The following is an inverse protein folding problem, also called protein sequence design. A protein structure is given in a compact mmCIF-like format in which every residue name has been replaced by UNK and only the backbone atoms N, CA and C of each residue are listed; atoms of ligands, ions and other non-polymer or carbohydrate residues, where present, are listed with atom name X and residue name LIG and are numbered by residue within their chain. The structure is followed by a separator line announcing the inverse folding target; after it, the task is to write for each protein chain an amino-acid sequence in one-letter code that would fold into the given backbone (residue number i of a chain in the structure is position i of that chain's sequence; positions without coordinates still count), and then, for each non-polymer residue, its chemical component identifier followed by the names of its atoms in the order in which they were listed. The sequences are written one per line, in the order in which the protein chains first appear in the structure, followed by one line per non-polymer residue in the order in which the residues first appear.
data_IF_468685610824
#
_entry.id   IF_468685610824
#
_cell.length_a   1.000
_cell.length_b   1.000
_cell.length_c   1.000
_cell.angle_alpha   90.00
_cell.angle_beta   90.00
_cell.angle_gamma   90.00
#
_symmetry.space_group_name_H-M   'P 1'
#
loop_
_entity.id
_entity.type
_entity.pdbx_description
1 polymer ?
#
# COMPACT_ATOMS: atom_id res chain seq x y z
N UNK A 1 18.59 52.70 -26.44
CA UNK A 1 19.02 52.00 -25.52
C UNK A 1 18.07 51.47 -24.55
N UNK A 2 17.20 51.93 -24.02
CA UNK A 2 16.29 51.85 -23.28
C UNK A 2 15.41 50.68 -23.16
N UNK A 3 14.93 50.15 -24.49
CA UNK A 3 14.08 49.07 -25.56
C UNK A 3 15.32 47.90 -25.26
N UNK A 4 16.20 47.94 -25.06
CA UNK A 4 16.95 46.43 -25.76
C UNK A 4 17.04 45.58 -23.94
N UNK A 5 17.98 46.00 -23.16
CA UNK A 5 17.56 46.14 -21.52
C UNK A 5 16.50 45.40 -21.15
N UNK A 6 15.18 45.68 -21.58
CA UNK A 6 13.91 45.23 -21.09
C UNK A 6 13.66 44.35 -21.75
N UNK A 7 14.11 43.61 -22.84
CA UNK A 7 13.75 42.28 -23.90
C UNK A 7 14.49 41.67 -23.31
N UNK A 8 15.80 42.10 -22.78
CA UNK A 8 16.64 40.36 -22.27
C UNK A 8 16.07 40.44 -20.97
N UNK A 9 15.25 41.38 -20.26
CA UNK A 9 15.19 40.57 -19.28
C UNK A 9 13.69 39.62 -18.83
N UNK A 10 13.07 40.10 -19.89
CA UNK A 10 11.88 40.00 -20.05
C UNK A 10 11.81 38.08 -20.61
N UNK A 11 13.08 38.03 -21.46
CA UNK A 11 13.37 36.88 -22.00
C UNK A 11 13.77 35.74 -20.96
N UNK A 12 14.86 36.36 -20.15
CA UNK A 12 15.46 35.58 -19.23
C UNK A 12 14.47 35.19 -17.87
N UNK A 13 13.69 35.95 -17.94
CA UNK A 13 12.47 35.91 -17.08
C UNK A 13 10.90 34.53 -17.72
N UNK A 14 10.99 34.85 -18.90
CA UNK A 14 10.30 33.85 -19.50
C UNK A 14 10.97 32.40 -19.32
N UNK A 15 12.37 32.57 -19.09
CA UNK A 15 13.00 31.19 -19.42
C UNK A 15 13.08 30.29 -18.36
N UNK A 16 12.98 31.28 -17.19
CA UNK A 16 13.03 30.57 -15.66
C UNK A 16 11.43 30.56 -15.29
N UNK A 17 10.59 30.93 -15.28
CA UNK A 17 9.80 30.29 -14.91
C UNK A 17 9.31 29.18 -15.86
N UNK A 18 9.59 28.67 -17.06
CA UNK A 18 9.45 27.15 -17.92
C UNK A 18 10.09 26.45 -17.15
N UNK A 19 11.45 26.89 -16.84
CA UNK A 19 12.37 25.84 -16.18
C UNK A 19 11.84 25.03 -14.72
N UNK A 20 11.15 26.29 -14.13
CA UNK A 20 10.51 25.57 -12.70
C UNK A 20 9.06 24.52 -12.86
N UNK A 21 8.65 24.92 -14.01
CA UNK A 21 7.47 24.11 -14.11
C UNK A 21 7.38 22.38 -14.77
N UNK A 22 8.94 22.21 -15.15
CA UNK A 22 9.38 21.01 -15.43
C UNK A 22 10.38 20.41 -13.66
N UNK A 23 9.69 20.66 -12.80
CA UNK A 23 9.89 19.98 -11.78
C UNK A 23 9.17 18.52 -12.09
N UNK A 24 9.81 17.87 -12.53
CA UNK A 24 8.82 16.16 -12.95
C UNK A 24 7.89 15.58 -11.78
N UNK A 25 6.82 15.71 -12.21
CA UNK A 25 5.89 15.06 -11.26
C UNK A 25 6.25 13.39 -11.55
N UNK A 26 7.14 12.69 -10.97
CA UNK A 26 7.80 11.24 -11.23
C UNK A 26 6.63 10.68 -10.75
N UNK A 27 5.52 10.60 -11.60
CA UNK A 27 4.74 9.07 -12.04
C UNK A 27 4.95 7.90 -11.38
N UNK A 28 4.72 7.88 -10.15
CA UNK A 28 4.76 6.88 -9.12
C UNK A 28 4.13 5.52 -9.36
N UNK A 29 5.17 4.22 -10.03
CA UNK A 29 4.66 3.38 -10.79
C UNK A 29 5.34 2.12 -9.89
N UNK A 30 4.27 1.86 -9.26
CA UNK A 30 4.29 0.76 -8.02
C UNK A 30 3.74 -0.48 -8.77
N UNK A 31 4.05 -1.94 -9.34
CA UNK A 31 3.17 -3.19 -9.52
C UNK A 31 3.22 -4.23 -8.67
N UNK A 32 2.93 -4.81 -8.62
CA UNK A 32 3.44 -6.47 -8.00
C UNK A 32 4.48 -6.53 -7.76
N UNK A 33 5.70 -6.69 -8.71
CA UNK A 33 7.46 -6.71 -8.57
C UNK A 33 8.25 -5.54 -7.66
N UNK A 34 7.10 -4.93 -8.35
CA UNK A 34 7.95 -3.60 -7.11
C UNK A 34 7.43 -3.02 -5.84
N UNK A 35 6.24 -3.51 -5.63
CA UNK A 35 5.69 -3.37 -4.54
C UNK A 35 6.52 -3.77 -3.44
N UNK A 36 6.27 -2.69 -1.74
CA UNK A 36 6.95 -2.75 -1.04
C UNK A 36 6.54 -3.75 0.47
N UNK A 37 7.74 -4.08 0.94
CA UNK A 37 7.33 -4.99 1.66
C UNK A 37 6.52 -4.97 3.21
N UNK A 38 5.52 -5.68 3.53
CA UNK A 38 4.63 -5.47 4.93
C UNK A 38 5.27 -7.03 5.53
N UNK A 39 5.62 -6.32 6.42
CA UNK A 39 5.84 -8.16 7.47
C UNK A 39 7.05 -8.93 6.25
N UNK A 40 7.63 -8.47 5.86
CA UNK A 40 8.34 -8.98 4.80
C UNK A 40 7.35 -9.97 3.64
N UNK A 41 6.53 -9.39 3.23
CA UNK A 41 5.27 -9.63 2.54
C UNK A 41 5.43 -8.93 1.04
N UNK A 42 5.87 -9.39 0.12
CA UNK A 42 5.19 -8.59 -0.90
C UNK A 42 4.41 -9.18 -2.03
N UNK A 43 3.33 -8.36 -2.59
CA UNK A 43 2.17 -8.48 -3.74
C UNK A 43 3.03 -9.55 -4.37
N UNK A 44 2.32 -9.98 -5.03
CA UNK A 44 2.50 -10.75 -6.13
C UNK A 44 3.08 -12.43 -5.53
N UNK A 45 3.62 -12.55 -4.31
CA UNK A 45 4.39 -13.52 -3.81
C UNK A 45 3.42 -15.14 -4.07
N UNK A 46 3.38 -16.25 -4.23
CA UNK A 46 3.14 -17.45 -4.09
C UNK A 46 2.93 -17.72 -2.82
N UNK A 47 1.77 -18.71 -2.52
CA UNK A 47 1.25 -19.45 -1.07
C UNK A 47 2.74 -19.96 -0.87
N UNK A 48 3.11 -20.69 -1.47
CA UNK A 48 4.38 -21.33 -0.52
C UNK A 48 5.48 -20.10 -0.26
N UNK A 49 5.71 -19.49 -1.19
CA UNK A 49 6.54 -18.02 -0.85
C UNK A 49 6.29 -17.13 0.68
N UNK A 50 4.68 -17.26 0.52
CA UNK A 50 4.36 -16.60 1.95
C UNK A 50 4.52 -17.33 2.67
N UNK A 51 4.23 -18.35 3.15
CA UNK A 51 4.60 -19.42 3.66
C UNK A 51 5.88 -19.28 4.57
N UNK A 52 6.86 -19.50 3.28
CA UNK A 52 8.12 -19.23 4.03
C UNK A 52 8.67 -18.20 4.82
N UNK A 53 8.03 -17.32 4.45
CA UNK A 53 7.92 -15.69 5.08
C UNK A 53 7.92 -16.19 6.65
N UNK A 54 6.75 -16.69 7.04
CA UNK A 54 6.19 -17.23 8.18
C UNK A 54 6.82 -18.79 9.02
N UNK A 55 7.19 -19.07 8.15
CA UNK A 55 7.92 -20.63 8.69
C UNK A 55 6.95 -21.61 9.31
N UNK A 56 7.27 -21.55 10.36
CA UNK A 56 6.23 -22.16 10.56
C UNK A 56 4.86 -21.84 11.50
N UNK A 57 5.11 -20.99 11.75
CA UNK A 57 4.23 -20.12 12.16
C UNK A 57 2.82 -20.30 12.18
N UNK A 58 2.43 -20.05 10.69
CA UNK A 58 1.45 -19.97 9.75
C UNK A 58 1.33 -21.31 9.10
N UNK A 59 -0.18 -22.04 8.66
CA UNK A 59 -0.65 -22.62 7.80
C UNK A 59 -1.47 -22.31 6.32
N UNK A 60 -0.50 -22.12 5.56
CA UNK A 60 -1.41 -21.77 4.66
C UNK A 60 -1.57 -22.87 3.76
N UNK A 61 -2.88 -23.51 2.85
CA UNK A 61 -3.32 -24.33 2.14
C UNK A 61 -2.81 -23.78 0.82
N UNK A 62 -2.87 -24.93 -0.06
CA UNK A 62 -2.74 -23.93 -1.01
C UNK A 62 -4.41 -24.87 -2.15
N UNK A 63 -4.48 -23.83 -2.98
CA UNK A 63 -5.62 -24.08 -4.07
C UNK A 63 -4.88 -24.00 -5.50
N UNK A 64 -5.53 -24.88 -6.65
CA UNK A 64 -4.39 -25.22 -7.67
C UNK A 64 -5.46 -23.35 -8.60
N UNK A 65 -6.69 -22.93 -7.82
CA UNK A 65 -7.08 -21.55 -9.00
C UNK A 65 -7.91 -20.62 -8.28
N UNK A 66 -8.61 -19.32 -8.57
CA UNK A 66 -9.32 -18.61 -7.93
C UNK A 66 -8.82 -17.98 -6.78
N UNK A 67 -9.90 -17.05 -6.47
CA UNK A 67 -10.18 -16.14 -4.97
C UNK A 67 -9.89 -17.49 -3.96
N UNK A 68 -9.05 -16.76 -2.87
CA UNK A 68 -8.80 -17.41 -1.92
C UNK A 68 -8.44 -16.21 -0.75
N UNK A 69 -9.20 -16.50 0.37
CA UNK A 69 -8.63 -15.76 1.65
C UNK A 69 -7.86 -16.75 2.85
N UNK A 70 -6.93 -16.69 3.15
CA UNK A 70 -5.97 -17.04 4.39
C UNK A 70 -6.71 -16.08 5.79
N UNK A 71 -6.93 -16.02 6.68
CA UNK A 71 -7.17 -15.21 8.22
C UNK A 71 -6.83 -16.22 9.25
N UNK A 72 -5.40 -15.17 9.63
CA UNK A 72 -5.15 -15.32 11.05
C UNK A 72 -5.52 -14.74 12.06
N UNK A 73 -6.03 -15.21 13.01
CA UNK A 73 -6.78 -14.38 14.68
C UNK A 73 -5.58 -14.56 15.89
N UNK A 74 -5.14 -13.76 16.15
CA UNK A 74 -4.08 -13.45 17.51
C UNK A 74 -4.71 -13.09 19.03
N UNK A 75 -6.21 -12.67 19.05
CA UNK A 75 -6.65 -12.15 20.16
C UNK A 75 -7.06 -13.17 21.61
N UNK A 76 -6.68 -14.95 20.58
CA UNK A 76 -6.96 -15.78 22.20
C UNK A 76 -5.35 -16.30 22.13
N UNK A 77 -4.67 -16.26 21.38
CA UNK A 77 -3.09 -16.67 21.50
C UNK A 77 -2.57 -15.36 21.17
N UNK A 78 -1.11 -15.19 21.75
CA UNK A 78 -0.25 -14.36 21.61
C UNK A 78 0.22 -14.48 20.08
N UNK A 79 0.32 -13.83 19.21
CA UNK A 79 0.88 -13.53 17.71
C UNK A 79 2.59 -14.42 17.50
N UNK A 80 3.29 -15.24 17.28
CA UNK A 80 4.29 -15.46 17.08
C UNK A 80 5.39 -14.19 17.27
N UNK A 81 7.15 -14.04 17.48
CA UNK A 81 7.47 -13.29 17.68
C UNK A 81 8.00 -12.40 16.33
N UNK A 82 7.71 -12.95 15.35
CA UNK A 82 7.71 -12.38 13.80
C UNK A 82 6.09 -11.82 13.10
N UNK A 83 5.32 -11.93 14.15
CA UNK A 83 4.50 -10.84 14.33
C UNK A 83 3.17 -10.47 15.50
N UNK A 84 5.14 -10.04 16.13
CA UNK A 84 4.81 -9.09 17.53
C UNK A 84 3.86 -7.99 17.18
N UNK A 85 2.63 -7.46 18.48
CA UNK A 85 1.69 -6.53 18.05
C UNK A 85 0.86 -6.57 17.02
N UNK A 86 0.38 -7.49 16.16
CA UNK A 86 -0.49 -8.09 15.38
C UNK A 86 -1.29 -8.99 16.01
N UNK A 87 -2.97 -8.23 16.08
CA UNK A 87 -4.09 -8.86 16.31
C UNK A 87 -4.79 -9.82 15.48
N UNK A 88 -4.62 -9.81 14.15
CA UNK A 88 -5.19 -10.42 13.04
C UNK A 88 -4.37 -10.00 11.85
N UNK A 89 -4.77 -10.85 10.96
CA UNK A 89 -4.01 -11.24 9.52
C UNK A 89 -4.72 -11.41 8.38
N UNK A 90 -5.15 -10.78 7.38
CA UNK A 90 -5.75 -11.49 6.25
C UNK A 90 -4.91 -11.09 5.02
N UNK A 91 -4.38 -12.50 4.47
CA UNK A 91 -3.93 -12.54 3.00
C UNK A 91 -4.82 -12.91 1.94
N UNK A 92 -4.88 -12.41 0.73
CA UNK A 92 -6.20 -12.89 -0.26
C UNK A 92 -5.03 -13.08 -1.74
N UNK A 93 -5.40 -13.97 -1.81
CA UNK A 93 -4.23 -14.67 -3.37
C UNK A 93 -6.07 -14.85 -3.95
N UNK A 94 -5.13 -14.49 -5.63
CA UNK A 94 -5.90 -14.99 -6.69
C UNK A 94 -5.11 -15.86 -7.86
N UNK A 95 -5.20 -16.49 -8.30
CA UNK A 95 -4.93 -17.27 -9.37
C UNK A 95 -3.24 -17.49 -8.63
N UNK A 96 -3.35 -18.02 -7.61
CA UNK A 96 -1.68 -18.01 -6.59
C UNK A 96 -0.92 -16.89 -6.53
N UNK A 97 -1.19 -15.64 -6.95
CA UNK A 97 -0.53 -14.46 -6.42
C UNK A 97 -0.96 -13.53 -5.28
N UNK A 98 -0.58 -13.38 -4.33
CA UNK A 98 -1.00 -12.55 -3.60
C UNK A 98 -1.09 -11.04 -3.71
N UNK A 99 -2.39 -10.99 -3.87
CA UNK A 99 -3.12 -9.26 -3.92
C UNK A 99 -3.69 -8.85 -3.25
N UNK A 100 -3.44 -8.93 -1.91
CA UNK A 100 -3.63 -8.03 -0.90
C UNK A 100 -3.18 -8.45 0.81
N UNK A 101 -2.64 -7.61 1.28
CA UNK A 101 -2.58 -8.44 2.88
C UNK A 101 -3.04 -7.14 3.64
N UNK A 102 -3.76 -7.47 4.48
CA UNK A 102 -4.83 -6.67 5.76
C UNK A 102 -4.19 -7.17 6.95
N UNK A 103 -3.53 -5.97 7.91
CA UNK A 103 -3.18 -6.26 9.20
C UNK A 103 -3.58 -5.36 10.42
N UNK A 104 -4.05 -6.12 10.78
CA UNK A 104 -5.05 -5.30 12.22
C UNK A 104 -3.63 -5.85 13.83
N UNK A 105 -3.42 -3.73 13.86
CA UNK A 105 -2.44 -4.29 14.78
C UNK A 105 -3.51 -4.21 16.67
N UNK A 106 -2.40 -4.58 17.38
CA UNK A 106 -2.82 -4.33 18.42
C UNK A 106 -3.07 -2.54 19.23
N UNK A 107 -4.40 -1.96 19.69
CA UNK A 107 -4.36 -0.62 19.81
C UNK A 107 -3.50 -0.03 20.94
N UNK A 108 -2.37 0.34 19.96
CA UNK A 108 -1.22 1.12 21.18
C UNK A 108 -2.09 2.20 21.89
N UNK A 109 -1.45 2.44 23.25
CA UNK A 109 -1.91 3.69 23.87
C UNK A 109 -1.35 4.99 23.64
N UNK A 110 -0.02 4.86 22.46
CA UNK A 110 0.51 6.28 22.07
C UNK A 110 -0.32 6.44 20.66
N UNK A 111 -1.36 6.51 20.57
CA UNK A 111 -1.83 6.75 19.08
C UNK A 111 -1.57 8.50 18.31
N UNK A 112 -1.04 7.85 16.88
CA UNK A 112 -0.09 9.15 16.70
C UNK A 112 -1.39 9.16 15.60
N UNK A 113 -1.72 10.32 15.11
CA UNK A 113 -2.93 10.91 13.71
C UNK A 113 -2.79 9.67 12.63
N UNK A 114 -3.40 9.79 11.82
CA UNK A 114 -3.60 9.40 10.51
C UNK A 114 -2.34 9.95 9.71
N UNK A 115 -2.29 11.03 9.76
CA UNK A 115 -1.26 11.68 9.35
C UNK A 115 0.41 11.13 9.19
N UNK A 116 0.42 11.24 10.81
CA UNK A 116 1.80 10.39 11.27
C UNK A 116 2.19 9.19 11.45
N UNK A 117 1.08 8.08 11.43
CA UNK A 117 1.08 6.99 10.69
C UNK A 117 1.28 6.73 9.15
N UNK A 118 0.65 7.48 8.54
CA UNK A 118 0.84 7.25 7.06
C UNK A 118 2.15 7.74 6.45
N UNK A 119 2.71 8.96 6.97
CA UNK A 119 3.90 9.17 6.97
C UNK A 119 5.50 7.95 7.39
N UNK A 120 4.92 7.46 8.94
CA UNK A 120 6.01 6.42 9.14
C UNK A 120 5.74 5.77 8.39
N UNK A 121 4.35 5.01 7.40
CA UNK A 121 4.02 3.89 6.62
C UNK A 121 5.13 4.14 5.50
N UNK A 122 4.51 5.14 4.98
CA UNK A 122 5.36 5.56 3.67
C UNK A 122 6.89 5.90 3.62
N UNK A 123 7.62 5.84 4.88
CA UNK A 123 8.68 6.19 5.26
C UNK A 123 9.25 4.82 5.54
N UNK A 124 8.66 3.85 5.96
CA UNK A 124 9.38 2.56 6.02
C UNK A 124 8.71 1.48 5.19
N UNK A 125 7.80 2.11 4.63
CA UNK A 125 7.89 0.99 2.96
C UNK A 125 8.17 1.55 1.97
N UNK A 126 8.88 2.50 2.11
CA UNK A 126 9.74 3.55 0.48
C UNK A 126 8.60 3.49 -0.34
N UNK A 127 7.16 3.99 -0.15
CA UNK A 127 6.12 4.12 -0.74
C UNK A 127 5.53 6.04 -0.75
N UNK A 128 5.97 6.53 -2.09
CA UNK A 128 5.71 7.80 -2.10
C UNK A 128 3.76 8.46 -1.33
N UNK A 129 4.05 9.49 -1.35
CA UNK A 129 3.01 10.26 -0.58
C UNK A 129 2.58 10.98 -1.64
N UNK A 130 2.65 11.51 -2.69
CA UNK A 130 2.32 12.53 -3.68
C UNK A 130 1.00 12.82 -3.43
N UNK A 131 0.22 11.32 -3.78
CA UNK A 131 -1.52 11.34 -3.76
C UNK A 131 -2.32 10.64 -2.87
N UNK A 132 -1.88 11.11 -1.32
CA UNK A 132 -2.85 10.48 -0.64
C UNK A 132 -3.75 11.48 -0.25
N UNK A 133 -4.66 10.85 0.18
CA UNK A 133 -6.43 10.97 0.52
C UNK A 133 -6.12 10.54 1.79
N UNK A 134 -7.10 11.61 2.62
CA UNK A 134 -7.83 11.42 4.31
C UNK A 134 -9.36 11.86 4.00
N UNK A 135 -9.65 10.96 4.70
CA UNK A 135 -11.52 11.21 4.60
C UNK A 135 -11.80 10.38 5.96
N UNK A 136 -12.76 10.39 6.03
CA UNK A 136 -13.66 9.53 7.46
C UNK A 136 -12.44 8.46 8.30
N UNK A 137 -11.70 9.07 8.88
CA UNK A 137 -10.19 8.12 9.79
C UNK A 137 -9.71 7.29 9.04
N UNK A 138 -9.67 7.46 7.65
CA UNK A 138 -8.92 6.39 6.78
C UNK A 138 -8.43 7.14 6.02
N UNK A 139 -6.93 6.97 5.59
CA UNK A 139 -5.96 7.57 5.31
C UNK A 139 -5.21 6.61 3.73
N UNK A 140 -5.49 6.95 3.09
CA UNK A 140 -5.24 6.14 1.35
C UNK A 140 -3.94 6.54 0.88
N UNK A 141 -3.25 5.75 0.07
CA UNK A 141 -2.09 6.53 -0.90
C UNK A 141 -2.24 5.39 -2.13
N UNK A 142 -2.00 6.14 -3.53
CA UNK A 142 -2.09 5.35 -4.72
C UNK A 142 -1.12 5.55 -5.10
N UNK A 143 -0.35 4.59 -5.97
CA UNK A 143 1.17 4.79 -6.69
C UNK A 143 0.58 3.37 -7.95
N UNK A 144 0.92 3.73 -9.42
CA UNK A 144 0.78 2.81 -10.15
C UNK A 144 -0.57 1.74 -9.68
N UNK A 145 -0.40 0.58 -9.96
CA UNK A 145 -1.51 -0.84 -9.47
C UNK A 145 -1.57 -0.89 -8.16
N UNK A 146 -0.58 0.04 -6.87
CA UNK A 146 -0.24 -0.68 -5.77
C UNK A 146 -1.19 0.53 -5.00
N UNK A 147 -2.27 0.65 -4.09
CA UNK A 147 -2.30 0.87 -2.47
C UNK A 147 -2.01 0.76 -1.35
N UNK A 148 -2.03 1.73 -0.42
CA UNK A 148 -1.44 1.43 0.77
C UNK A 148 -2.60 2.42 1.74
N UNK A 149 -3.39 2.00 2.57
CA UNK A 149 -4.40 2.04 3.70
C UNK A 149 -3.74 2.23 4.82
N UNK A 150 -4.74 2.95 5.45
CA UNK A 150 -4.40 2.99 7.02
C UNK A 150 -5.49 3.43 7.56
N UNK A 151 -6.06 2.89 8.66
CA UNK A 151 -7.24 3.44 9.12
C UNK A 151 -7.22 3.32 11.01
N UNK A 152 -8.54 3.72 11.30
CA UNK A 152 -8.84 3.86 12.71
C UNK A 152 -8.08 3.65 13.88
N UNK A 153 -7.42 4.98 13.96
CA UNK A 153 -6.98 4.66 15.21
C UNK A 153 -6.81 3.67 16.44
N UNK A 154 -8.74 3.48 16.58
CA UNK A 154 -8.85 2.62 17.90
C UNK A 154 -8.43 1.27 17.62
N UNK A 155 -8.59 0.57 16.05
CA UNK A 155 -8.20 -0.84 15.58
C UNK A 155 -7.39 -0.45 14.63
N UNK A 156 -5.81 0.05 14.82
CA UNK A 156 -5.05 0.27 13.94
C UNK A 156 -4.92 -0.88 12.46
N UNK A 157 -5.35 -0.58 11.31
CA UNK A 157 -5.69 -1.00 10.41
C UNK A 157 -4.58 -1.06 9.20
N UNK A 158 -3.69 -1.85 8.67
CA UNK A 158 -2.34 -1.24 7.30
C UNK A 158 -3.04 -2.26 6.22
N UNK A 159 -3.44 -1.83 5.12
CA UNK A 159 -4.09 -2.70 4.08
C UNK A 159 -2.63 -1.83 2.59
N UNK A 160 -1.88 -2.81 2.05
CA UNK A 160 -1.30 -2.90 1.01
C UNK A 160 -2.42 -3.71 -0.48
N UNK A 161 -2.64 -3.49 -1.39
CA UNK A 161 -3.27 -4.27 -2.12
C UNK A 161 -3.17 -3.92 -3.44
N UNK A 162 -2.75 -4.69 -4.67
CA UNK A 162 -3.24 -4.66 -5.93
C UNK A 162 -4.57 -4.14 -6.59
N UNK A 163 -4.60 -3.09 -6.96
CA UNK A 163 -5.57 -2.84 -7.25
C UNK A 163 -6.41 -2.87 -8.71
N UNK A 164 -5.78 -3.64 -9.48
CA UNK A 164 -6.33 -3.85 -11.29
C UNK A 164 -6.47 -5.46 -10.51
N UNK A 165 -6.24 -6.13 -9.46
CA UNK A 165 -6.31 -7.82 -9.51
C UNK A 165 -7.77 -7.65 -8.41
N UNK A 166 -7.92 -6.50 -7.19
CA UNK A 166 -8.97 -6.46 -6.23
C UNK A 166 -9.86 -5.71 -7.45
N UNK A 167 -10.15 -5.00 -8.65
CA UNK A 167 -10.86 -4.43 -9.35
C UNK A 167 -11.61 -6.07 -10.19
N UNK A 168 -11.10 -6.59 -10.88
CA UNK A 168 -10.50 -7.88 -11.86
C UNK A 168 -11.78 -9.03 -11.11
N UNK A 169 -11.61 -9.06 -9.35
CA UNK A 169 -12.08 -10.26 -8.60
C UNK A 169 -13.43 -9.21 -8.29
N UNK A 170 -13.54 -8.54 -8.12
CA UNK A 170 -14.75 -8.05 -7.68
C UNK A 170 -15.85 -7.78 -8.84
N UNK A 171 -15.40 -7.37 -10.51
CA UNK A 171 -16.00 -7.79 -11.80
C UNK A 171 -16.33 -9.56 -11.72
N UNK A 172 -15.65 -10.16 -11.03
CA UNK A 172 -16.10 -12.36 -11.18
C UNK A 172 -17.04 -12.40 -10.34
N UNK A 173 -16.97 -11.46 -9.50
CA UNK A 173 -17.71 -11.64 -8.05
C UNK A 173 -19.41 -11.32 -8.48
N UNK A 174 -19.15 -10.16 -9.37
CA UNK A 174 -20.39 -9.31 -9.91
C UNK A 174 -21.14 -10.55 -10.49
N UNK A 175 -20.23 -10.44 -11.89
CA UNK A 175 -21.12 -11.93 -12.88
C UNK A 175 -21.20 -13.16 -12.21
N UNK A 176 -20.67 -13.60 -11.05
CA UNK A 176 -21.01 -15.09 -10.75
C UNK A 176 -22.26 -14.96 -9.70
N UNK A 177 -22.64 -13.87 -9.33
CA UNK A 177 -23.94 -13.64 -8.45
C UNK A 177 -25.25 -13.48 -9.70
N UNK A 178 -25.14 -12.99 -11.06
CA UNK A 178 -25.99 -13.18 -11.72
C UNK A 178 -26.57 -14.93 -12.33
#
# INVERSE_FOLDING_TARGET
MKNALAKSIAAVLFSLVVAITCAAQETCDLSSKTAPLLLNLQIGMAPDETQSVFGKDLKIKIKKSGERTFFQNFIKKPAPVSLRGVRALYLRFFDRRLYQIEIFYEPRQELRTLENITIALSSQLNFPISDRIITNNRAEIKCGEISLVADNILNPRIELTNEITRAKIEELREKGKK
#
